data_IF_160520495505
#
_entry.id   IF_160520495505
#
_cell.length_a   1.000
_cell.length_b   1.000
_cell.length_c   1.000
_cell.angle_alpha   90.00
_cell.angle_beta   90.00
_cell.angle_gamma   90.00
#
_symmetry.space_group_name_H-M   'P 1'
#
loop_
_entity.id
_entity.type
_entity.pdbx_description
1 polymer ?
#
# COMPACT_ATOMS: atom_id res chain seq x y z
N UNK A 1 7.98 -23.27 -9.21
CA UNK A 1 7.40 -22.39 -10.06
C UNK A 1 7.22 -21.39 -9.11
N UNK A 2 8.08 -20.22 -9.98
CA UNK A 2 8.14 -18.92 -8.61
C UNK A 2 6.93 -17.86 -8.67
N UNK A 3 6.24 -17.89 -8.04
CA UNK A 3 5.00 -17.07 -7.98
C UNK A 3 5.90 -15.61 -8.00
N UNK A 4 5.73 -15.12 -9.45
CA UNK A 4 5.79 -13.84 -9.99
C UNK A 4 5.07 -12.60 -9.14
N UNK A 5 6.20 -11.97 -8.33
CA UNK A 5 5.40 -10.82 -7.96
C UNK A 5 4.59 -9.98 -7.99
N UNK A 6 2.97 -9.80 -7.97
CA UNK A 6 2.21 -8.70 -8.88
C UNK A 6 3.32 -7.49 -8.20
N UNK A 7 3.42 -7.15 -9.82
CA UNK A 7 3.74 -5.25 -9.73
C UNK A 7 2.62 -4.85 -10.15
N UNK A 8 1.71 -4.09 -8.25
CA UNK A 8 0.83 -3.37 -8.75
C UNK A 8 0.73 -2.03 -8.78
N UNK A 9 0.76 -1.57 -10.02
CA UNK A 9 0.98 -0.21 -10.37
C UNK A 9 0.38 0.80 -9.52
N UNK A 10 0.93 1.68 -9.09
CA UNK A 10 0.24 2.92 -8.44
C UNK A 10 -1.48 3.19 -8.89
N UNK A 11 -1.17 3.05 -10.62
CA UNK A 11 -2.51 2.80 -10.83
C UNK A 11 -3.58 2.25 -10.71
N UNK A 12 -3.45 1.13 -10.19
CA UNK A 12 -4.13 -0.24 -10.00
C UNK A 12 -5.16 -0.20 -8.37
N UNK A 13 -4.03 0.69 -7.33
CA UNK A 13 -3.80 0.83 -6.03
C UNK A 13 -4.65 1.79 -5.87
N UNK A 14 -5.17 2.88 -6.58
CA UNK A 14 -6.19 3.57 -6.77
C UNK A 14 -7.37 3.41 -7.21
N UNK A 15 -7.26 1.98 -7.94
CA UNK A 15 -9.02 2.18 -8.13
C UNK A 15 -9.71 0.97 -7.25
N UNK A 16 -9.30 0.82 -6.34
CA UNK A 16 -9.72 -0.44 -5.70
C UNK A 16 -10.88 0.89 -4.72
N UNK A 17 -10.49 1.63 -4.45
CA UNK A 17 -10.67 3.10 -3.12
C UNK A 17 -12.09 3.66 -3.79
N UNK A 18 -12.49 4.03 -4.15
CA UNK A 18 -13.29 5.81 -4.90
C UNK A 18 -14.81 4.53 -5.44
N UNK A 19 -15.56 4.90 -4.44
CA UNK A 19 -17.34 5.13 -4.42
C UNK A 19 -17.43 5.90 -3.74
N UNK A 20 -17.65 7.22 -4.32
CA UNK A 20 -18.55 8.48 -3.00
C UNK A 20 -18.98 9.51 -4.19
N UNK A 21 -19.92 10.25 -4.52
CA UNK A 21 -20.91 10.81 -5.25
C UNK A 21 -20.65 12.13 -4.59
N UNK A 22 -20.46 13.38 -6.00
CA UNK A 22 -20.36 14.20 -5.73
C UNK A 22 -21.29 15.19 -5.88
N UNK A 23 -21.23 16.86 -5.42
CA UNK A 23 -22.08 17.71 -5.62
C UNK A 23 -21.33 19.11 -6.19
N UNK A 24 -22.40 19.80 -7.34
CA UNK A 24 -21.42 20.91 -7.74
C UNK A 24 -22.13 22.27 -6.86
N UNK A 25 -21.42 23.35 -6.75
CA UNK A 25 -21.60 24.97 -6.92
C UNK A 25 -20.60 25.77 -7.39
N UNK A 26 -21.07 26.68 -8.54
CA UNK A 26 -20.30 27.41 -9.50
C UNK A 26 -20.62 28.77 -8.65
N UNK A 27 -19.15 29.32 -9.32
CA UNK A 27 -19.21 30.79 -10.04
C UNK A 27 -19.37 32.20 -8.89
N UNK A 28 -17.90 33.05 -9.08
CA UNK A 28 -18.13 34.61 -9.22
C UNK A 28 -16.64 35.26 -9.12
N UNK A 29 -16.85 35.86 -10.02
CA UNK A 29 -15.61 36.16 -11.12
C UNK A 29 -14.73 37.62 -10.44
N UNK A 30 -13.79 37.92 -9.91
CA UNK A 30 -13.12 39.01 -9.46
C UNK A 30 -11.94 39.29 -9.95
N UNK A 31 -11.65 40.65 -10.17
CA UNK A 31 -10.96 41.21 -11.72
C UNK A 31 -9.24 40.58 -11.23
N UNK A 32 -8.27 40.34 -11.92
CA UNK A 32 -7.15 39.85 -11.63
C UNK A 32 -5.85 41.17 -11.27
N UNK A 33 -4.56 40.50 -10.21
CA UNK A 33 -3.95 41.25 -10.03
C UNK A 33 -2.41 41.18 -10.89
N UNK A 34 -1.92 42.08 -11.25
CA UNK A 34 -0.51 41.74 -12.06
C UNK A 34 0.32 40.31 -12.11
N UNK A 35 0.17 40.36 -13.50
CA UNK A 35 0.55 38.67 -14.32
C UNK A 35 2.21 38.31 -13.12
N UNK A 36 1.77 37.16 -12.02
CA UNK A 36 3.13 36.61 -11.56
C UNK A 36 3.73 35.67 -13.42
N UNK A 37 5.34 35.68 -13.04
CA UNK A 37 5.63 35.23 -14.78
C UNK A 37 4.93 33.78 -14.44
N UNK A 38 4.56 33.18 -13.43
CA UNK A 38 4.40 31.81 -13.62
C UNK A 38 2.92 32.00 -13.08
N UNK A 39 2.45 30.97 -13.81
CA UNK A 39 0.82 30.53 -13.63
C UNK A 39 0.69 30.02 -12.26
N UNK A 40 -0.22 30.55 -11.24
CA UNK A 40 -0.17 29.60 -9.87
C UNK A 40 -0.77 27.80 -10.04
N UNK A 41 -0.47 26.78 -9.65
CA UNK A 41 -0.48 25.67 -10.12
C UNK A 41 -2.20 25.42 -9.73
N UNK A 42 -2.96 26.20 -8.77
CA UNK A 42 -3.94 25.88 -8.55
C UNK A 42 -4.87 25.85 -9.65
N UNK A 43 -4.45 27.18 -10.84
CA UNK A 43 -5.50 27.33 -11.52
C UNK A 43 -5.22 26.55 -12.55
N UNK A 44 -4.58 25.45 -12.56
CA UNK A 44 -4.03 24.60 -13.80
C UNK A 44 -4.85 23.20 -13.80
N UNK A 45 -5.98 23.36 -14.46
CA UNK A 45 -7.36 22.28 -14.40
C UNK A 45 -7.14 21.21 -15.39
N UNK A 46 -6.01 21.71 -16.29
CA UNK A 46 -6.55 20.49 -17.43
C UNK A 46 -4.95 20.12 -17.54
N UNK A 47 -4.77 18.56 -18.27
CA UNK A 47 -3.84 17.93 -17.76
C UNK A 47 -2.58 18.22 -19.10
N UNK A 48 -3.01 19.03 -20.51
CA UNK A 48 -1.93 19.11 -21.51
C UNK A 48 -1.24 20.77 -20.60
N UNK A 49 -1.83 21.07 -19.98
CA UNK A 49 -1.30 22.46 -19.36
C UNK A 49 -0.73 22.34 -18.19
N UNK A 50 -1.09 20.91 -17.04
CA UNK A 50 -0.33 20.24 -15.99
C UNK A 50 0.60 19.74 -16.39
N UNK A 51 0.97 19.07 -17.97
CA UNK A 51 2.09 18.28 -18.19
C UNK A 51 3.07 19.57 -18.70
N UNK A 52 2.47 20.95 -19.54
CA UNK A 52 3.35 21.67 -19.80
C UNK A 52 4.42 22.59 -18.80
N UNK A 53 2.90 22.56 -17.49
CA UNK A 53 3.86 23.50 -16.31
C UNK A 53 4.93 22.34 -15.72
N UNK A 54 4.72 21.26 -15.31
CA UNK A 54 5.57 20.14 -14.88
C UNK A 54 6.88 19.98 -15.87
N UNK A 55 6.77 20.14 -16.79
CA UNK A 55 7.94 19.90 -18.07
C UNK A 55 8.87 21.42 -18.07
N UNK A 56 8.30 22.28 -17.75
CA UNK A 56 8.66 23.65 -17.64
C UNK A 56 9.18 24.54 -16.11
N UNK A 57 8.82 23.49 -14.84
CA UNK A 57 8.98 24.24 -13.86
C UNK A 57 9.46 23.10 -12.94
N UNK A 58 9.27 21.74 -13.33
CA UNK A 58 9.68 20.94 -12.21
C UNK A 58 10.83 20.09 -12.93
N UNK A 59 11.50 20.36 -13.70
CA UNK A 59 12.34 20.09 -14.76
C UNK A 59 13.73 20.61 -14.63
N UNK A 60 13.26 21.68 -14.68
CA UNK A 60 14.39 23.31 -14.05
C UNK A 60 14.88 22.95 -12.83
N UNK A 61 13.95 22.56 -11.61
CA UNK A 61 14.19 22.61 -10.38
C UNK A 61 15.01 21.02 -10.12
N UNK A 62 15.94 20.80 -10.27
CA UNK A 62 16.84 19.76 -9.34
C UNK A 62 15.99 19.47 -8.09
N UNK A 63 16.55 20.26 -7.01
CA UNK A 63 15.49 19.34 -5.52
C UNK A 63 14.19 18.58 -5.48
N UNK A 64 13.41 19.22 -7.08
CA UNK A 64 12.12 18.62 -7.12
C UNK A 64 12.25 17.32 -7.81
N UNK A 65 13.31 16.95 -8.99
CA UNK A 65 13.80 16.08 -9.25
C UNK A 65 13.93 14.96 -8.77
N UNK A 66 15.11 15.58 -7.30
CA UNK A 66 16.13 14.44 -6.58
C UNK A 66 14.76 13.89 -5.09
N UNK A 67 13.37 15.13 -4.84
CA UNK A 67 12.19 14.59 -4.18
C UNK A 67 11.32 13.69 -4.97
N UNK A 68 11.32 13.59 -5.93
CA UNK A 68 10.44 12.60 -6.87
C UNK A 68 11.37 10.90 -6.87
N UNK A 69 12.95 11.33 -7.00
CA UNK A 69 13.05 10.30 -6.62
C UNK A 69 13.08 9.54 -5.46
N UNK A 70 13.36 10.48 -4.46
CA UNK A 70 13.53 9.91 -3.11
C UNK A 70 11.98 9.45 -2.60
N UNK A 71 10.99 9.98 -3.58
CA UNK A 71 9.55 10.00 -3.13
C UNK A 71 9.60 7.81 -3.92
N UNK A 72 9.76 7.81 -4.91
CA UNK A 72 9.91 6.33 -5.62
C UNK A 72 10.79 5.58 -4.71
N UNK A 73 12.18 5.88 -4.43
CA UNK A 73 13.04 5.19 -3.69
C UNK A 73 12.65 4.75 -2.21
N UNK A 74 11.40 5.05 -1.84
CA UNK A 74 10.79 5.18 -0.47
C UNK A 74 9.24 4.33 -0.95
N UNK A 75 8.41 4.40 -1.52
CA UNK A 75 7.73 2.97 -2.19
C UNK A 75 8.46 2.31 -2.51
N UNK A 76 9.06 1.98 -3.02
CA UNK A 76 9.82 0.64 -3.36
C UNK A 76 10.53 -0.06 -2.08
N UNK A 77 11.15 0.50 -1.04
CA UNK A 77 11.49 0.14 -0.23
C UNK A 77 10.30 -0.40 0.76
N UNK A 78 9.35 0.39 1.07
CA UNK A 78 7.82 0.11 1.93
C UNK A 78 7.40 -1.44 0.85
N UNK A 79 7.32 -1.40 -0.47
CA UNK A 79 6.71 -2.51 -1.11
C UNK A 79 7.50 -3.85 -0.60
N UNK A 80 8.88 -3.79 -0.38
CA UNK A 80 9.73 -4.61 -0.31
C UNK A 80 9.49 -5.36 0.88
N UNK A 81 9.79 -4.49 1.83
CA UNK A 81 9.23 -4.62 3.53
C UNK A 81 7.86 -5.20 3.45
N UNK A 82 7.01 -5.17 3.00
CA UNK A 82 5.75 -5.47 2.61
C UNK A 82 5.89 -7.48 2.17
N UNK A 83 6.55 -6.65 1.53
CA UNK A 83 6.67 -8.66 0.53
C UNK A 83 7.43 -9.39 1.42
N UNK A 84 8.69 -9.28 1.90
CA UNK A 84 9.72 -9.47 2.78
C UNK A 84 8.77 -10.31 3.73
N UNK A 85 7.72 -9.35 4.77
CA UNK A 85 6.98 -9.46 5.69
C UNK A 85 5.79 -10.42 5.55
N UNK A 86 5.35 -10.68 4.39
CA UNK A 86 4.38 -11.07 4.16
C UNK A 86 5.01 -12.69 4.38
N UNK A 87 5.96 -12.73 3.53
CA UNK A 87 6.53 -14.41 2.91
C UNK A 87 7.10 -14.88 4.37
N UNK A 88 7.56 -14.01 5.28
CA UNK A 88 8.20 -14.64 7.02
C UNK A 88 7.26 -14.57 7.45
N UNK A 89 5.38 -14.37 6.92
CA UNK A 89 4.56 -14.76 7.85
C UNK A 89 3.94 -16.56 7.53
N UNK A 90 3.88 -16.44 5.87
CA UNK A 90 3.60 -17.43 5.08
C UNK A 90 4.56 -18.73 5.97
N UNK A 91 5.82 -18.35 6.31
CA UNK A 91 7.12 -19.62 6.32
C UNK A 91 6.63 -19.60 7.88
N UNK A 92 6.26 -18.73 8.20
CA UNK A 92 5.83 -19.22 10.15
C UNK A 92 5.16 -20.48 10.00
N UNK A 93 3.68 -19.95 9.38
CA UNK A 93 2.10 -20.75 9.44
C UNK A 93 2.38 -21.66 8.83
N UNK A 94 3.59 -21.91 7.37
CA UNK A 94 3.97 -23.35 7.33
C UNK A 94 4.84 -24.28 8.38
N UNK A 95 5.40 -23.48 8.79
CA UNK A 95 6.36 -24.19 9.95
C UNK A 95 5.85 -24.78 11.00
N UNK A 96 4.19 -23.91 11.81
CA UNK A 96 3.54 -24.16 12.58
C UNK A 96 2.79 -25.53 12.21
N UNK A 97 2.16 -25.27 11.07
CA UNK A 97 1.17 -26.53 10.53
C UNK A 97 2.47 -28.11 10.78
N UNK A 98 3.79 -28.07 10.17
CA UNK A 98 3.91 -28.84 10.00
C UNK A 98 4.53 -29.51 11.51
N UNK A 99 4.59 -28.97 12.41
CA UNK A 99 5.07 -29.09 13.97
C UNK A 99 3.82 -29.36 14.39
N UNK A 100 2.47 -28.90 14.38
CA UNK A 100 1.15 -29.76 14.75
C UNK A 100 1.24 -30.72 13.92
N UNK A 101 1.05 -31.33 12.89
CA UNK A 101 1.29 -32.70 12.25
C UNK A 101 2.32 -33.31 12.57
N UNK A 102 3.52 -33.26 12.83
CA UNK A 102 4.20 -34.07 13.79
C UNK A 102 3.51 -34.54 15.06
N UNK A 103 3.57 -33.31 16.03
CA UNK A 103 2.42 -33.97 16.88
C UNK A 103 1.38 -34.71 17.24
N UNK A 104 0.61 -34.32 16.25
CA UNK A 104 -0.89 -34.97 16.12
C UNK A 104 0.00 -36.87 15.91
N UNK A 105 0.98 -36.64 14.82
CA UNK A 105 1.36 -38.10 15.11
C UNK A 105 2.07 -39.05 15.75
N UNK A 106 2.58 -38.22 17.13
CA UNK A 106 2.78 -38.29 18.45
C UNK A 106 1.76 -38.74 19.30
N UNK A 107 0.41 -38.73 18.89
CA UNK A 107 -0.73 -38.65 19.87
C UNK A 107 -0.42 -37.42 20.55
N UNK A 108 0.22 -36.45 20.55
CA UNK A 108 0.40 -35.29 21.49
C UNK A 108 -0.71 -34.24 20.84
N UNK A 109 -1.35 -33.60 21.69
CA UNK A 109 -2.42 -32.37 21.44
C UNK A 109 -2.05 -30.95 20.87
N UNK A 110 -2.28 -30.31 19.81
CA UNK A 110 -2.01 -29.20 18.74
C UNK A 110 -1.27 -28.34 20.06
N UNK A 111 -0.18 -27.57 19.48
CA UNK A 111 0.20 -26.65 20.77
C UNK A 111 -0.58 -25.38 20.77
N UNK A 112 -1.66 -25.08 21.13
CA UNK A 112 -3.01 -24.09 21.56
C UNK A 112 -2.09 -23.04 22.11
N UNK A 113 -1.50 -22.17 21.38
CA UNK A 113 -0.49 -20.77 21.64
C UNK A 113 0.14 -20.31 22.96
N UNK A 114 1.37 -20.54 22.18
CA UNK A 114 2.05 -19.64 23.30
C UNK A 114 1.88 -18.22 23.21
N UNK A 115 1.17 -17.38 24.20
CA UNK A 115 0.87 -16.28 24.61
C UNK A 115 2.18 -16.18 25.25
N UNK A 116 3.38 -15.24 25.16
CA UNK A 116 4.22 -14.59 26.44
C UNK A 116 3.06 -13.81 27.20
N UNK A 117 3.09 -14.59 28.02
CA UNK A 117 2.70 -13.80 29.34
C UNK A 117 1.70 -14.18 30.51
N UNK A 118 2.15 -14.73 31.73
CA UNK A 118 1.23 -14.75 33.00
C UNK A 118 1.83 -16.17 33.73
N UNK A 119 2.71 -15.71 34.65
CA UNK A 119 2.60 -16.59 36.03
C UNK A 119 0.86 -16.98 36.42
N UNK A 120 0.60 -18.38 36.61
CA UNK A 120 -0.72 -18.66 36.79
C UNK A 120 -0.55 -19.96 37.41
N UNK A 121 0.06 -20.19 38.83
CA UNK A 121 -0.38 -21.59 39.47
C UNK A 121 -1.71 -21.92 39.29
N UNK A 122 -1.64 -23.37 38.05
CA UNK A 122 -3.21 -24.09 37.72
C UNK A 122 -3.24 -25.64 37.98
N UNK A 123 -3.65 -25.93 38.77
CA UNK A 123 -3.99 -27.65 39.84
C UNK A 123 -5.11 -27.88 38.46
N UNK A 124 -5.07 -29.48 38.08
CA UNK A 124 -6.29 -29.72 37.47
C UNK A 124 -6.31 -30.30 35.98
N UNK A 125 -6.06 -31.95 35.90
CA UNK A 125 -6.52 -32.74 36.39
C UNK A 125 -7.53 -33.33 35.00
N UNK A 126 -7.03 -34.89 34.84
CA UNK A 126 -8.22 -35.66 34.55
C UNK A 126 -8.77 -35.41 33.35
N UNK A 127 -8.65 -37.20 32.67
CA UNK A 127 -9.66 -37.27 31.48
C UNK A 127 -9.65 -37.05 30.22
N UNK A 128 -9.46 -37.98 29.18
CA UNK A 128 -10.15 -39.17 29.53
C UNK A 128 -10.68 -39.74 27.68
N UNK A 129 -10.37 -40.94 27.20
CA UNK A 129 -10.29 -40.89 25.76
C UNK A 129 -11.65 -41.01 25.28
N UNK A 130 -11.24 -41.07 23.80
CA UNK A 130 -12.25 -41.22 22.22
C UNK A 130 -11.68 -40.28 21.38
N UNK A 131 -11.04 -41.36 20.16
CA UNK A 131 -11.62 -42.25 19.41
C UNK A 131 -12.99 -41.86 18.63
N UNK A 132 -12.63 -41.22 17.74
CA UNK A 132 -11.37 -41.03 16.49
C UNK A 132 -12.27 -40.81 15.09
N UNK A 133 -12.42 -39.94 14.42
CA UNK A 133 -13.02 -39.62 13.13
C UNK A 133 -12.89 -37.97 13.22
N UNK A 134 -12.12 -36.84 13.80
CA UNK A 134 -12.02 -35.67 13.48
C UNK A 134 -10.79 -34.88 12.95
N UNK A 135 -9.81 -35.57 12.69
CA UNK A 135 -8.37 -34.82 12.08
C UNK A 135 -8.73 -34.32 10.87
N UNK A 136 -9.71 -34.21 10.02
CA UNK A 136 -10.28 -33.28 8.93
C UNK A 136 -10.58 -31.71 9.83
N UNK A 137 -11.35 -31.58 10.60
CA UNK A 137 -11.97 -30.59 11.47
C UNK A 137 -10.67 -30.13 11.90
N UNK A 138 -9.61 -30.28 12.31
CA UNK A 138 -8.39 -29.38 13.26
C UNK A 138 -7.61 -28.87 12.04
N UNK A 139 -7.34 -29.59 11.00
CA UNK A 139 -6.59 -29.38 9.58
C UNK A 139 -7.22 -27.74 9.13
N UNK A 140 -8.48 -28.07 8.82
CA UNK A 140 -9.37 -27.19 8.50
C UNK A 140 -9.25 -25.86 9.53
N UNK A 141 -9.51 -26.31 10.53
CA UNK A 141 -9.64 -25.06 11.20
C UNK A 141 -8.20 -24.44 11.64
N UNK A 142 -7.15 -24.64 11.43
CA UNK A 142 -5.83 -24.59 11.40
C UNK A 142 -5.57 -23.38 10.06
N UNK A 143 -6.20 -24.44 9.22
CA UNK A 143 -5.71 -23.45 8.17
C UNK A 143 -6.61 -22.04 7.55
N UNK A 144 -8.24 -22.45 8.34
CA UNK A 144 -8.62 -20.91 8.58
C UNK A 144 -8.16 -19.99 9.23
N UNK A 145 -7.70 -20.42 10.46
CA UNK A 145 -6.67 -19.58 11.44
C UNK A 145 -5.63 -18.75 10.69
N UNK A 146 -4.83 -19.42 9.70
CA UNK A 146 -4.04 -18.83 8.78
C UNK A 146 -4.06 -18.21 7.58
N UNK A 147 -5.03 -18.49 7.41
CA UNK A 147 -5.71 -17.58 5.63
C UNK A 147 -6.45 -16.42 6.86
N UNK A 148 -6.94 -16.75 7.37
CA UNK A 148 -7.38 -15.14 8.70
C UNK A 148 -6.33 -14.10 9.14
N UNK A 149 -5.54 -14.93 9.58
CA UNK A 149 -4.27 -14.33 10.28
C UNK A 149 -3.46 -13.61 9.07
N UNK A 150 -3.09 -14.24 7.48
CA UNK A 150 -2.85 -13.77 6.02
C UNK A 150 -3.74 -12.44 6.12
N UNK A 151 -5.29 -12.64 6.27
CA UNK A 151 -5.83 -11.93 5.47
C UNK A 151 -5.70 -10.31 6.68
N UNK A 152 -5.80 -10.35 8.07
CA UNK A 152 -5.34 -9.49 8.65
C UNK A 152 -4.13 -8.46 8.61
N UNK A 153 -3.22 -9.27 7.87
CA UNK A 153 -1.97 -8.51 7.86
C UNK A 153 -2.02 -7.78 6.03
N UNK A 154 -2.81 -8.93 5.30
CA UNK A 154 -2.87 -7.93 4.18
C UNK A 154 -3.91 -6.54 4.03
N UNK A 155 -4.56 -6.40 4.95
CA UNK A 155 -5.49 -5.65 5.31
C UNK A 155 -4.80 -4.38 6.06
N UNK A 156 -3.81 -4.94 7.24
CA UNK A 156 -2.85 -3.81 7.23
C UNK A 156 -1.88 -3.16 6.57
N UNK A 157 -1.10 -3.83 5.40
CA UNK A 157 -0.40 -3.51 4.20
C UNK A 157 -1.22 -2.50 3.41
N UNK A 158 -2.37 -2.92 3.05
CA UNK A 158 -3.36 -1.69 2.19
C UNK A 158 -3.47 -0.41 3.10
N UNK A 159 -3.65 -0.49 4.45
CA UNK A 159 -3.93 0.92 5.16
C UNK A 159 -2.50 1.33 5.52
N UNK A 160 -1.72 0.69 5.48
CA UNK A 160 -0.14 1.52 5.14
C UNK A 160 0.20 2.09 4.11
N UNK A 161 -0.33 1.33 2.89
CA UNK A 161 -0.35 1.75 1.81
C UNK A 161 -0.96 3.23 1.15
N UNK A 162 -2.45 2.97 1.85
CA UNK A 162 -3.05 4.43 1.47
C UNK A 162 -2.44 5.43 2.51
N UNK A 163 -1.53 5.36 3.52
CA UNK A 163 -1.28 6.48 4.49
C UNK A 163 -0.09 6.87 3.67
N UNK A 164 1.03 5.93 2.78
CA UNK A 164 2.20 5.81 1.97
C UNK A 164 1.41 7.40 0.89
N UNK A 165 0.51 6.71 0.44
CA UNK A 165 -0.20 7.54 -1.16
C UNK A 165 -0.66 8.61 -0.46
N UNK A 166 -1.28 9.05 0.53
CA UNK A 166 -1.63 10.25 1.18
C UNK A 166 -0.78 11.08 1.53
N UNK A 167 0.22 10.50 1.83
CA UNK A 167 2.09 11.21 2.05
C UNK A 167 2.42 11.51 0.81
N UNK A 168 2.49 10.83 0.40
CA UNK A 168 3.35 11.24 -1.44
C UNK A 168 2.47 12.10 -2.40
N UNK A 169 0.85 12.24 -2.18
CA UNK A 169 -0.05 13.11 -2.78
C UNK A 169 0.63 14.25 -2.47
N UNK A 170 0.86 14.41 -0.21
CA UNK A 170 0.86 15.74 0.04
C UNK A 170 2.26 16.36 -0.96
N UNK A 171 3.44 15.20 -0.11
CA UNK A 171 4.39 15.74 -0.92
C UNK A 171 4.77 16.43 -2.48
N UNK A 172 3.89 16.04 -2.97
CA UNK A 172 3.55 16.63 -4.95
C UNK A 172 2.90 17.62 -4.47
N UNK A 173 1.96 17.86 -3.99
CA UNK A 173 1.09 19.10 -3.40
C UNK A 173 2.17 20.21 -2.72
N UNK A 174 3.27 20.18 -1.94
CA UNK A 174 3.77 21.00 -1.48
C UNK A 174 5.02 21.61 -2.42
N UNK A 175 5.33 20.49 -3.61
CA UNK A 175 6.27 21.02 -5.18
C UNK A 175 5.44 21.51 -5.97
N UNK A 176 3.83 21.62 -5.69
CA UNK A 176 3.27 22.73 -6.96
C UNK A 176 2.65 21.92 -7.73
N UNK A 177 2.67 20.52 -7.56
CA UNK A 177 2.47 19.64 -8.96
C UNK A 177 0.62 20.12 -9.29
N UNK A 178 0.39 19.84 -9.89
CA UNK A 178 -0.88 20.12 -10.73
C UNK A 178 -2.14 18.84 -10.70
N UNK A 179 -3.20 19.24 -9.59
CA UNK A 179 -3.92 17.91 -9.39
C UNK A 179 -3.55 17.58 -8.07
N UNK A 180 -2.31 18.10 -7.67
CA UNK A 180 -1.69 17.77 -6.18
C UNK A 180 -2.48 19.11 -5.16
N UNK A 181 -2.22 19.76 -5.79
CA UNK A 181 -2.64 21.32 -5.41
C UNK A 181 -3.85 21.82 -5.28
N UNK A 182 -5.07 21.13 -3.77
CA UNK A 182 -6.28 21.71 -3.79
C UNK A 182 -7.20 21.84 -4.65
N UNK A 183 -6.88 21.79 -5.93
CA UNK A 183 -7.83 22.08 -7.23
C UNK A 183 -7.84 20.25 -7.91
N UNK A 184 -8.99 20.04 -8.16
CA UNK A 184 -9.14 18.87 -8.61
C UNK A 184 -8.88 19.30 -10.76
N UNK A 185 -8.35 18.41 -10.86
CA UNK A 185 -8.47 18.34 -12.20
C UNK A 185 -9.76 17.87 -13.30
N UNK A 186 -9.59 18.89 -14.48
CA UNK A 186 -11.18 18.12 -15.40
C UNK A 186 -11.69 16.40 -15.45
N UNK A 187 -10.33 16.20 -15.90
CA UNK A 187 -10.57 14.46 -15.95
C UNK A 187 -10.20 13.71 -14.78
N UNK A 188 -10.50 14.25 -13.96
CA UNK A 188 -10.26 13.95 -12.26
C UNK A 188 -8.84 12.69 -12.18
N UNK A 189 -9.08 11.19 -11.80
CA UNK A 189 -7.89 10.41 -11.20
C UNK A 189 -7.18 10.07 -12.30
N UNK A 190 -7.99 10.08 -13.64
CA UNK A 190 -7.19 9.53 -14.90
C UNK A 190 -6.24 10.78 -14.94
N UNK A 191 -6.69 11.87 -14.84
CA UNK A 191 -5.39 12.93 -15.51
C UNK A 191 -4.36 13.00 -14.39
N UNK A 192 -4.42 12.42 -12.85
CA UNK A 192 -3.39 12.55 -11.91
C UNK A 192 -3.03 11.24 -12.32
N UNK A 193 -3.30 10.38 -12.98
CA UNK A 193 -2.87 9.05 -13.01
C UNK A 193 -1.75 9.40 -14.19
N UNK A 194 -2.16 9.97 -15.82
CA UNK A 194 -1.05 10.51 -16.26
C UNK A 194 -0.26 11.34 -15.95
N UNK A 195 -0.30 12.19 -14.90
CA UNK A 195 0.60 12.93 -14.58
C UNK A 195 1.74 12.13 -13.46
N UNK A 196 1.26 11.12 -12.85
CA UNK A 196 2.08 10.29 -11.52
C UNK A 196 3.09 10.02 -12.98
N UNK A 197 2.61 9.63 -14.23
CA UNK A 197 3.19 8.54 -15.14
C UNK A 197 4.38 9.41 -15.48
N UNK A 198 3.98 10.93 -16.21
CA UNK A 198 4.89 11.60 -16.44
C UNK A 198 5.92 12.20 -15.38
N UNK A 199 5.58 12.06 -14.19
CA UNK A 199 6.90 12.45 -13.46
C UNK A 199 8.04 11.02 -13.13
N UNK A 200 6.88 10.23 -13.34
CA UNK A 200 7.91 8.71 -13.44
C UNK A 200 9.11 8.88 -14.62
N UNK A 201 8.71 8.85 -15.42
CA UNK A 201 9.25 8.98 -16.74
C UNK A 201 10.02 10.03 -16.87
N UNK A 202 10.07 11.25 -16.18
CA UNK A 202 10.72 12.18 -15.62
C UNK A 202 11.79 12.24 -15.11
N UNK A 203 11.66 11.41 -14.14
CA UNK A 203 12.16 11.21 -12.64
C UNK A 203 13.61 9.96 -13.18
N UNK A 204 12.55 8.93 -14.06
CA UNK A 204 13.57 7.57 -14.49
C UNK A 204 15.28 7.66 -15.71
N UNK A 205 15.06 8.87 -15.77
CA UNK A 205 16.14 8.88 -17.13
C UNK A 205 17.75 8.66 -16.72
N UNK A 206 18.01 8.11 -15.27
CA UNK A 206 19.21 7.90 -14.88
C UNK A 206 19.67 6.71 -14.29
N UNK A 207 18.83 5.56 -14.29
CA UNK A 207 18.86 4.06 -14.41
C UNK A 207 19.49 3.24 -14.87
N UNK A 208 20.45 3.75 -15.99
CA UNK A 208 21.33 2.42 -16.50
C UNK A 208 22.40 2.75 -16.33
N UNK A 209 23.33 1.93 -15.57
CA UNK A 209 24.69 2.27 -15.29
C UNK A 209 25.29 2.34 -13.89
N UNK A 210 25.15 1.08 -13.59
CA UNK A 210 26.03 0.50 -12.13
C UNK A 210 26.33 -0.77 -12.17
#
# INVERSE_FOLDING_TARGET
>A
MDPKPPTKDLSELLRILSSTTPLPTTTHPVPPPPASPFPDPRTITTLPAARRYIARHLTTSQPHLTQIRLLRTRQHAMEREWARSRADLVRRLEARRKLDGVLASLGVAPVTGVGVGGDGDGDGGGGGGGGGDDAGEDEEKMQREAEEELRKFDRKVMGRAEEMVAAMRRELGQMGVPGFVGVEMVGGERDRREIIEFLEDLAGGEEEGG
#
